data_IF_951051111108
#
_entry.id   IF_951051111108
#
_cell.length_a   1.000
_cell.length_b   1.000
_cell.length_c   1.000
_cell.angle_alpha   90.00
_cell.angle_beta   90.00
_cell.angle_gamma   90.00
#
_symmetry.space_group_name_H-M   'P 1'
#
loop_
_entity.id
_entity.type
_entity.pdbx_description
1 polymer ?
#
# COMPACT_ATOMS: atom_id res chain seq x y z
N UNK A 1 -9.32 0.30 16.98
CA UNK A 1 -8.20 0.03 16.62
C UNK A 1 -7.80 0.64 15.37
N UNK A 2 -6.77 1.15 15.24
CA UNK A 2 -6.28 1.79 13.99
C UNK A 2 -6.73 0.74 12.88
N UNK A 3 -7.31 1.47 11.83
CA UNK A 3 -7.22 0.33 10.30
C UNK A 3 -6.52 0.82 9.71
N UNK A 4 -5.45 -0.18 9.77
CA UNK A 4 -4.07 0.14 8.55
C UNK A 4 -4.31 -0.50 7.37
N UNK A 5 -4.60 0.55 6.12
CA UNK A 5 -4.71 -0.31 4.44
C UNK A 5 -3.35 0.79 4.46
N UNK A 6 -2.28 -0.80 3.65
CA UNK A 6 -1.20 -0.24 2.43
C UNK A 6 -1.69 -0.25 1.01
N UNK A 7 -1.29 0.19 0.40
CA UNK A 7 -1.00 0.61 -1.16
C UNK A 7 -0.13 -0.22 -1.72
N UNK A 8 -0.41 -0.68 -2.32
CA UNK A 8 1.24 -1.65 -2.82
C UNK A 8 1.27 -2.22 -4.81
N UNK A 9 2.05 -2.66 -5.12
CA UNK A 9 1.77 -3.37 -6.19
C UNK A 9 2.65 -4.46 -5.86
N UNK A 10 2.30 -5.46 -7.31
CA UNK A 10 2.59 -6.78 -7.08
C UNK A 10 4.37 -7.03 -7.08
N UNK A 11 4.72 -6.24 -7.68
CA UNK A 11 6.36 -6.21 -8.03
C UNK A 11 7.17 -5.43 -7.09
N UNK A 12 6.68 -4.30 -6.25
CA UNK A 12 7.01 -3.49 -5.21
C UNK A 12 7.87 -4.43 -4.49
N UNK A 13 9.17 -4.31 -3.98
CA UNK A 13 10.39 -4.37 -3.02
C UNK A 13 10.40 -4.55 -1.39
N UNK A 14 9.51 -3.10 -1.79
CA UNK A 14 9.26 -2.27 -0.25
C UNK A 14 8.54 -2.39 0.18
N UNK A 15 6.82 -3.09 -0.90
CA UNK A 15 5.86 -3.30 -0.13
C UNK A 15 5.95 -4.80 0.26
N UNK A 16 6.64 -5.49 -0.32
CA UNK A 16 7.30 -6.88 0.44
C UNK A 16 7.72 -7.08 1.90
N UNK A 17 8.83 -5.83 2.02
CA UNK A 17 9.24 -5.58 3.46
C UNK A 17 8.08 -5.26 4.09
N UNK A 18 7.22 -4.10 4.00
CA UNK A 18 5.98 -3.47 4.76
C UNK A 18 4.74 -4.83 4.92
N UNK A 19 4.43 -5.90 4.36
CA UNK A 19 4.16 -7.31 4.21
C UNK A 19 4.63 -8.03 5.55
N UNK A 20 5.78 -8.00 5.10
CA UNK A 20 6.48 -8.60 6.17
C UNK A 20 6.64 -7.91 7.83
N UNK A 21 7.02 -6.73 7.48
CA UNK A 21 6.55 -6.44 8.79
C UNK A 21 5.73 -6.37 9.78
N UNK A 22 4.43 -5.59 9.31
CA UNK A 22 3.17 -5.99 9.37
C UNK A 22 2.96 -7.46 10.69
N UNK A 23 3.17 -8.14 9.55
CA UNK A 23 3.06 -9.61 9.71
C UNK A 23 3.78 -10.10 10.94
N UNK A 24 5.27 -9.35 11.20
CA UNK A 24 5.50 -9.54 12.53
C UNK A 24 5.05 -9.17 13.62
N UNK A 25 4.53 -8.08 13.28
CA UNK A 25 4.38 -7.60 14.48
C UNK A 25 2.33 -7.78 14.50
N UNK A 26 1.75 -9.06 13.80
CA UNK A 26 0.52 -9.10 14.48
C UNK A 26 -0.21 -7.66 13.66
N UNK A 27 -0.12 -7.00 12.88
CA UNK A 27 -0.89 -5.91 12.56
C UNK A 27 -1.81 -6.34 11.71
N UNK A 28 -2.87 -6.22 11.83
CA UNK A 28 -4.49 -6.51 11.32
C UNK A 28 -4.00 -4.99 9.66
N UNK A 29 -3.74 -5.33 8.91
CA UNK A 29 -4.35 -4.39 7.65
C UNK A 29 -4.96 -5.00 6.60
N UNK A 30 -5.19 -4.19 5.68
CA UNK A 30 -6.03 -3.98 4.55
C UNK A 30 -5.09 -3.90 3.26
N UNK A 31 -4.84 -4.53 2.60
CA UNK A 31 -4.30 -4.20 1.15
C UNK A 31 -4.77 -4.13 -0.12
N UNK A 32 -4.48 -2.92 -1.09
CA UNK A 32 -5.25 -2.55 -1.96
C UNK A 32 -4.12 -2.53 -3.01
N UNK A 33 -3.57 -3.60 -4.35
CA UNK A 33 -3.34 -3.17 -5.27
C UNK A 33 -3.66 -2.15 -6.34
N UNK A 34 -2.85 -1.15 -6.53
CA UNK A 34 -2.73 -0.24 -7.40
C UNK A 34 -2.76 -0.18 -8.68
N UNK A 35 -2.56 -1.46 -9.13
CA UNK A 35 -2.58 -1.87 -10.63
C UNK A 35 -3.28 -2.12 -11.01
N UNK A 36 -4.73 -3.33 -10.24
CA UNK A 36 -5.73 -3.45 -10.06
C UNK A 36 -7.45 -2.51 -9.96
N UNK A 37 -6.74 -1.83 -9.09
CA UNK A 37 -7.54 -0.51 -8.89
C UNK A 37 -7.43 0.85 -9.63
N UNK A 38 -7.81 1.03 -10.56
CA UNK A 38 -7.38 2.70 -11.02
C UNK A 38 -8.19 3.75 -9.79
N UNK A 39 -8.99 3.66 -9.18
CA UNK A 39 -9.14 4.80 -7.78
C UNK A 39 -8.42 4.85 -6.42
N UNK A 40 -7.73 3.28 -6.43
CA UNK A 40 -6.62 3.19 -5.54
C UNK A 40 -5.22 4.56 -6.11
N UNK A 41 -5.31 4.52 -7.41
CA UNK A 41 -3.54 4.92 -8.23
C UNK A 41 -4.24 6.19 -8.38
N UNK A 42 -5.54 6.39 -8.53
CA UNK A 42 -5.61 8.25 -8.66
C UNK A 42 -5.53 8.76 -7.15
N UNK A 43 -5.84 8.31 -5.93
CA UNK A 43 -6.04 8.26 -4.56
C UNK A 43 -4.32 8.56 -4.32
N UNK A 44 -3.87 7.90 -4.40
CA UNK A 44 -2.37 7.33 -4.11
C UNK A 44 -1.47 8.79 -4.80
N UNK A 45 -1.79 9.11 -6.20
CA UNK A 45 -1.31 10.38 -7.01
C UNK A 45 -1.35 11.43 -5.97
N UNK A 46 -3.14 11.56 -5.32
CA UNK A 46 -3.13 12.77 -5.07
C UNK A 46 -2.40 13.35 -3.93
N UNK A 47 -2.11 11.89 -2.95
CA UNK A 47 -1.28 12.33 -2.15
C UNK A 47 0.45 12.31 -2.14
N UNK A 48 0.57 11.87 -3.40
CA UNK A 48 2.58 11.87 -3.72
C UNK A 48 2.46 12.50 -4.63
N UNK A 49 1.93 13.79 -4.70
CA UNK A 49 2.19 14.97 -5.63
C UNK A 49 2.05 14.49 -6.87
N UNK A 50 1.44 13.54 -7.61
CA UNK A 50 0.97 13.26 -8.90
C UNK A 50 1.49 11.61 -8.71
N UNK A 51 2.73 11.05 -8.08
CA UNK A 51 3.51 9.98 -8.25
C UNK A 51 2.32 8.90 -7.28
N UNK A 52 2.90 7.60 -8.23
CA UNK A 52 1.96 6.51 -7.92
C UNK A 52 3.44 5.72 -7.01
N UNK A 53 4.32 6.60 -5.72
CA UNK A 53 4.88 6.15 -5.13
C UNK A 53 4.31 5.02 -4.47
N UNK A 54 4.71 3.84 -4.07
CA UNK A 54 4.44 2.64 -2.98
C UNK A 54 5.43 2.39 -2.09
N UNK A 55 5.31 1.54 -0.93
CA UNK A 55 4.01 1.35 -0.73
C UNK A 55 3.62 2.88 0.22
N UNK A 56 2.30 3.28 0.30
CA UNK A 56 1.87 4.25 0.89
C UNK A 56 0.65 3.76 1.78
#
# INVERSE_FOLDING_TARGET
MPNVTMYSTSWCGFCHRVRRFLADNEVMYTEIDIEENEEAALQVEQWNRGNRTVPT
#
